data_IF_032385531318
#
_entry.id   IF_032385531318
#
_cell.length_a   1.000
_cell.length_b   1.000
_cell.length_c   1.000
_cell.angle_alpha   90.00
_cell.angle_beta   90.00
_cell.angle_gamma   90.00
#
_symmetry.space_group_name_H-M   'P 1'
#
loop_
_entity.id
_entity.type
_entity.pdbx_description
1 polymer ?
#
# COMPACT_ATOMS: atom_id res chain seq x y z
N UNK A 1 -7.68 9.22 -18.12
CA UNK A 1 -8.34 8.19 -18.16
C UNK A 1 -7.26 6.96 -17.86
N UNK A 2 -6.95 6.58 -19.05
CA UNK A 2 -6.11 5.73 -18.98
C UNK A 2 -4.70 5.22 -18.00
N UNK A 3 -4.38 6.63 -17.70
CA UNK A 3 -3.90 6.34 -16.08
C UNK A 3 -4.02 5.99 -15.06
N UNK A 4 -5.42 6.80 -14.71
CA UNK A 4 -6.09 6.11 -13.64
C UNK A 4 -6.26 4.79 -13.28
N UNK A 5 -6.40 3.91 -14.39
CA UNK A 5 -6.87 2.82 -14.57
C UNK A 5 -5.65 2.08 -14.20
N UNK A 6 -4.10 2.52 -15.11
CA UNK A 6 -2.93 1.52 -15.04
C UNK A 6 -2.34 1.91 -13.35
N UNK A 7 -2.97 2.90 -12.77
CA UNK A 7 -2.69 3.20 -11.56
C UNK A 7 -3.24 2.33 -10.42
N UNK A 8 -4.98 2.00 -11.38
CA UNK A 8 -5.84 1.44 -9.85
C UNK A 8 -5.14 -0.42 -10.30
N UNK A 9 -4.80 -0.90 -11.66
CA UNK A 9 -4.33 -2.21 -11.81
C UNK A 9 -2.52 -2.19 -11.13
N UNK A 10 -2.03 -0.90 -11.34
CA UNK A 10 -0.83 -1.36 -10.42
C UNK A 10 -1.03 -1.24 -8.98
N UNK A 11 -2.22 -0.65 -8.38
CA UNK A 11 -2.53 -1.11 -6.81
C UNK A 11 -2.92 -2.34 -6.51
N UNK A 12 -3.54 -2.59 -7.59
CA UNK A 12 -4.24 -4.48 -7.35
C UNK A 12 -2.78 -5.55 -7.57
N UNK A 13 -2.08 -5.27 -8.51
CA UNK A 13 -0.64 -6.22 -8.69
C UNK A 13 0.48 -5.75 -7.22
N UNK A 14 0.54 -4.72 -7.06
CA UNK A 14 1.25 -4.43 -5.67
C UNK A 14 1.19 -5.50 -4.41
N UNK A 15 -0.90 -5.37 -4.32
CA UNK A 15 -1.31 -6.15 -2.90
C UNK A 15 -1.20 -7.60 -3.20
N UNK A 16 -1.22 -8.06 -4.29
CA UNK A 16 -1.13 -9.29 -4.88
C UNK A 16 -0.43 -10.46 -3.40
N UNK A 17 -1.14 -11.21 -2.38
CA UNK A 17 -0.90 -11.71 -1.20
C UNK A 17 0.21 -12.80 -1.13
N UNK A 18 0.48 -13.19 -2.61
CA UNK A 18 1.65 -14.28 -2.69
C UNK A 18 2.70 -13.78 -3.02
N UNK A 19 4.15 -13.70 -2.80
CA UNK A 19 5.56 -13.43 -2.53
C UNK A 19 6.12 -13.92 -3.45
N UNK A 20 6.45 -14.21 -4.72
CA UNK A 20 7.41 -15.13 -5.23
C UNK A 20 8.72 -14.75 -4.62
N UNK A 21 9.93 -16.04 -4.74
CA UNK A 21 11.06 -15.89 -4.05
C UNK A 21 11.63 -15.03 -4.91
N UNK A 22 11.82 -15.10 -6.86
CA UNK A 22 12.42 -14.39 -7.48
C UNK A 22 12.23 -13.05 -7.22
N UNK A 23 10.91 -12.63 -6.13
CA UNK A 23 10.66 -11.27 -5.95
C UNK A 23 11.11 -10.98 -4.31
N UNK A 24 11.36 -11.45 -3.64
CA UNK A 24 12.31 -11.51 -2.63
C UNK A 24 13.33 -11.91 -2.55
N UNK A 25 14.15 -11.93 -3.31
CA UNK A 25 15.57 -11.88 -3.78
C UNK A 25 16.12 -10.59 -4.40
N UNK A 26 15.10 -10.11 -4.81
CA UNK A 26 14.85 -8.62 -5.12
C UNK A 26 15.49 -7.50 -4.28
N UNK A 27 14.93 -7.81 -2.81
CA UNK A 27 14.89 -6.86 -1.80
C UNK A 27 16.76 -6.62 -1.57
N UNK A 28 17.12 -5.44 -1.83
CA UNK A 28 18.71 -5.26 -1.72
C UNK A 28 18.42 -5.23 0.42
N UNK A 29 19.71 -5.46 0.78
CA UNK A 29 20.41 -5.84 2.13
C UNK A 29 20.42 -4.30 2.61
N UNK A 30 20.03 -3.14 3.35
CA UNK A 30 20.96 -2.33 3.96
C UNK A 30 22.07 -2.54 4.96
N UNK A 31 22.88 -1.26 4.54
CA UNK A 31 24.56 -1.45 5.66
C UNK A 31 23.86 -1.51 6.91
N UNK A 32 24.87 -2.60 7.43
CA UNK A 32 24.75 -2.48 9.33
C UNK A 32 23.17 -3.78 9.29
N UNK A 33 22.67 -3.87 8.62
CA UNK A 33 21.40 -4.33 8.80
C UNK A 33 21.19 -6.33 9.04
N UNK A 34 21.06 -6.49 10.26
CA UNK A 34 21.54 -7.96 10.68
C UNK A 34 20.65 -8.58 10.03
N UNK A 35 20.63 -10.07 9.85
CA UNK A 35 20.13 -11.06 9.16
C UNK A 35 18.72 -11.36 9.66
N UNK A 36 18.39 -11.41 10.59
CA UNK A 36 16.95 -11.18 11.19
C UNK A 36 16.01 -10.37 10.47
N UNK A 37 16.61 -8.93 10.75
CA UNK A 37 15.96 -7.82 10.42
C UNK A 37 15.65 -8.00 8.88
N UNK A 38 17.02 -8.50 7.72
CA UNK A 38 16.61 -8.27 6.36
C UNK A 38 15.59 -9.55 5.89
N UNK A 39 15.65 -10.18 6.45
CA UNK A 39 15.20 -11.62 6.39
C UNK A 39 13.49 -10.82 6.96
N UNK A 40 12.89 -10.53 8.06
CA UNK A 40 11.81 -10.26 8.71
C UNK A 40 11.22 -8.60 7.27
N UNK A 41 12.11 -8.21 7.32
CA UNK A 41 11.71 -7.37 6.20
C UNK A 41 11.40 -7.62 4.63
N UNK A 42 12.06 -8.70 3.66
CA UNK A 42 11.78 -8.78 2.78
C UNK A 42 10.32 -9.27 2.11
N UNK A 43 9.61 -10.01 3.23
CA UNK A 43 8.20 -10.01 2.99
C UNK A 43 7.16 -8.62 2.80
N UNK A 44 7.43 -7.79 3.44
CA UNK A 44 6.88 -6.74 2.76
C UNK A 44 7.86 -5.82 2.19
N UNK A 45 8.97 -5.88 2.09
CA UNK A 45 9.85 -5.18 1.26
C UNK A 45 9.65 -5.59 -0.61
N UNK A 46 8.76 -6.68 -0.89
CA UNK A 46 8.04 -6.58 -2.02
C UNK A 46 7.28 -6.10 -2.47
N UNK A 47 6.78 -5.16 -1.44
CA UNK A 47 5.70 -4.24 -2.23
C UNK A 47 6.37 -3.11 -3.13
N UNK A 48 7.79 -2.18 -2.09
CA UNK A 48 8.43 -1.98 -2.98
C UNK A 48 8.73 -2.32 -4.72
N UNK A 49 9.52 -2.97 -4.59
CA UNK A 49 9.57 -4.16 -5.95
C UNK A 49 8.76 -4.01 -6.85
N UNK A 50 7.32 -4.62 -6.39
CA UNK A 50 6.27 -3.98 -7.34
C UNK A 50 5.87 -2.46 -7.51
N UNK A 51 5.60 -1.98 -6.80
CA UNK A 51 5.74 -0.62 -6.80
C UNK A 51 6.65 0.10 -7.98
N UNK A 52 8.15 -0.50 -8.33
CA UNK A 52 9.04 0.07 -9.01
C UNK A 52 8.74 -0.52 -10.67
N UNK A 53 8.00 -1.32 -10.76
CA UNK A 53 7.44 -2.09 -11.96
C UNK A 53 6.36 -0.95 -12.87
N UNK A 54 5.78 -0.04 -11.46
CA UNK A 54 5.00 0.92 -12.05
C UNK A 54 5.27 2.29 -11.80
N UNK A 55 6.47 2.46 -11.48
CA UNK A 55 6.51 3.62 -10.80
C UNK A 55 6.62 4.72 -12.14
N UNK A 56 6.57 4.65 -13.17
CA UNK A 56 6.82 5.27 -14.74
C UNK A 56 4.86 5.64 -14.63
N UNK A 57 3.91 4.72 -14.67
CA UNK A 57 2.34 5.34 -14.95
C UNK A 57 2.37 5.94 -13.66
N UNK A 58 2.89 5.63 -12.75
CA UNK A 58 2.13 7.09 -11.30
C UNK A 58 3.10 8.10 -10.99
N UNK A 59 4.31 8.36 -11.74
CA UNK A 59 4.71 9.55 -11.68
C UNK A 59 4.46 10.32 -13.24
N UNK A 60 3.56 9.75 -14.12
CA UNK A 60 2.43 10.56 -14.62
C UNK A 60 1.42 10.80 -14.69
N UNK A 61 0.63 10.04 -13.56
CA UNK A 61 -0.34 10.20 -13.29
C UNK A 61 -0.19 11.51 -12.13
N UNK A 62 0.62 11.45 -11.46
CA UNK A 62 1.17 12.99 -10.36
C UNK A 62 1.42 14.16 -11.51
N UNK A 63 2.01 13.93 -12.25
CA UNK A 63 2.51 15.24 -12.85
C UNK A 63 1.29 15.59 -13.58
N UNK A 64 0.39 14.87 -13.79
CA UNK A 64 -0.66 15.08 -15.01
C UNK A 64 -1.59 16.05 -13.85
N UNK A 65 -1.80 15.12 -12.47
CA UNK A 65 -2.43 16.16 -10.51
C UNK A 65 -2.20 17.82 -11.40
N UNK A 66 -1.87 17.85 -11.06
CA UNK A 66 -0.67 18.99 -11.63
C UNK A 66 -1.48 20.30 -12.91
N UNK A 67 -1.19 19.52 -14.07
CA UNK A 67 -2.11 19.89 -14.77
C UNK A 67 -3.58 20.11 -14.70
N UNK A 68 -4.64 18.95 -14.18
CA UNK A 68 -5.25 18.94 -13.41
C UNK A 68 -6.06 20.21 -13.46
N UNK A 69 -5.31 19.92 -12.14
CA UNK A 69 -5.45 21.53 -10.92
C UNK A 69 -4.96 22.51 -11.93
N UNK A 70 -4.48 23.00 -12.50
CA UNK A 70 -3.78 24.02 -13.46
C UNK A 70 -5.33 24.55 -14.42
N UNK A 71 -5.66 23.67 -15.23
CA UNK A 71 -6.85 23.81 -16.32
C UNK A 71 -7.88 23.49 -16.05
N UNK A 72 -8.44 22.37 -14.42
CA UNK A 72 -10.02 22.11 -13.99
C UNK A 72 -9.84 22.80 -12.85
N UNK A 73 -9.09 23.38 -11.73
CA UNK A 73 -9.52 23.96 -11.08
C UNK A 73 -8.82 22.39 -9.66
N UNK A 74 -9.25 22.85 -8.24
CA UNK A 74 -8.57 21.92 -7.43
C UNK A 74 -9.26 20.94 -6.80
N UNK A 75 -11.03 20.94 -7.38
CA UNK A 75 -11.90 19.48 -7.11
C UNK A 75 -11.52 18.20 -8.17
N UNK A 76 -11.39 18.53 -9.11
CA UNK A 76 -10.89 17.45 -9.96
C UNK A 76 -9.35 16.63 -10.14
N UNK A 77 -8.47 17.56 -9.72
CA UNK A 77 -7.45 17.55 -8.45
C UNK A 77 -7.23 16.35 -8.12
N UNK A 78 -8.09 16.51 -6.91
CA UNK A 78 -8.24 16.31 -5.54
C UNK A 78 -9.06 14.69 -5.76
N UNK A 79 -10.08 14.61 -6.82
CA UNK A 79 -10.08 13.03 -7.37
C UNK A 79 -9.28 12.32 -7.89
N UNK A 80 -8.16 13.39 -8.56
CA UNK A 80 -7.37 12.07 -9.36
C UNK A 80 -5.98 11.93 -7.85
N UNK A 81 -5.80 12.80 -6.94
CA UNK A 81 -4.74 12.67 -6.10
C UNK A 81 -5.77 11.33 -5.26
N UNK A 82 -6.71 11.06 -5.44
CA UNK A 82 -7.57 10.06 -3.80
C UNK A 82 -6.88 8.70 -4.48
N UNK A 83 -6.45 7.95 -6.04
CA UNK A 83 -5.65 7.36 -6.57
C UNK A 83 -4.20 6.93 -5.85
N UNK A 84 -3.84 7.63 -5.86
CA UNK A 84 -2.31 8.11 -5.18
C UNK A 84 -2.45 7.96 -3.75
N UNK A 85 -3.21 8.90 -2.99
CA UNK A 85 -3.69 8.66 -2.07
C UNK A 85 -3.10 6.96 -1.38
N UNK A 86 -4.14 6.47 -2.01
CA UNK A 86 -4.55 4.94 -1.51
C UNK A 86 -2.67 4.51 -1.98
N UNK A 87 -2.33 4.45 -2.56
CA UNK A 87 -0.98 4.23 -3.26
C UNK A 87 -0.03 4.28 -2.16
N UNK A 88 -0.09 5.82 -2.15
CA UNK A 88 1.11 5.61 -1.05
C UNK A 88 0.80 5.58 0.64
N UNK A 89 -0.63 5.06 0.72
CA UNK A 89 -1.02 4.75 1.90
C UNK A 89 -0.27 3.25 2.17
N UNK A 90 -0.89 2.58 1.17
CA UNK A 90 0.00 0.89 1.03
C UNK A 90 1.42 0.76 1.27
N UNK A 91 2.01 1.74 0.40
CA UNK A 91 3.58 1.57 0.71
C UNK A 91 3.86 1.88 2.02
N UNK A 92 3.33 2.63 2.61
CA UNK A 92 3.41 3.44 4.05
C UNK A 92 3.13 2.52 5.38
N UNK A 93 2.23 1.18 5.12
CA UNK A 93 1.97 0.95 5.63
C UNK A 93 2.91 -0.97 5.66
N UNK A 94 3.22 -1.23 4.36
CA UNK A 94 4.44 -2.27 4.35
C UNK A 94 5.37 -1.84 5.02
N UNK A 95 6.02 -0.18 5.31
CA UNK A 95 6.88 -0.26 6.34
C UNK A 95 6.96 0.01 7.66
N UNK A 96 5.56 0.01 7.73
CA UNK A 96 5.09 0.15 9.14
C UNK A 96 4.87 -1.64 9.70
N UNK A 97 4.57 -2.55 8.67
CA UNK A 97 4.51 -4.11 9.08
C UNK A 97 5.66 -4.21 9.23
N UNK A 98 7.12 -4.24 8.53
CA UNK A 98 8.22 -4.69 9.42
C UNK A 98 8.47 -4.09 10.58
N UNK A 99 8.43 -3.13 10.57
CA UNK A 99 8.81 -2.96 12.51
C UNK A 99 7.96 -3.51 13.65
N UNK A 100 6.16 -3.77 13.17
CA UNK A 100 5.44 -4.44 14.20
C UNK A 100 5.69 -5.56 14.28
N UNK A 101 5.89 -6.76 12.51
CA UNK A 101 6.35 -7.90 12.58
C UNK A 101 7.17 -8.23 14.00
N UNK A 102 8.72 -7.09 13.35
CA UNK A 102 9.80 -7.61 14.85
C UNK A 102 9.46 -7.39 15.85
N UNK A 103 8.45 -6.68 16.40
CA UNK A 103 7.55 -6.13 17.94
C UNK A 103 7.12 -7.53 18.26
N UNK A 104 6.70 -7.94 17.09
CA UNK A 104 5.65 -9.43 17.25
C UNK A 104 6.62 -10.87 17.78
N UNK A 105 7.62 -10.72 16.64
CA UNK A 105 8.89 -11.72 16.79
C UNK A 105 9.01 -11.57 18.35
N UNK A 106 9.67 -10.65 18.26
CA UNK A 106 10.65 -10.27 20.34
C UNK A 106 9.48 -10.75 21.32
N UNK A 107 8.16 -10.41 20.91
CA UNK A 107 7.30 -10.37 22.18
C UNK A 107 7.01 -11.82 21.91
N UNK A 108 6.50 -12.52 21.02
CA UNK A 108 6.69 -13.97 20.62
C UNK A 108 7.67 -15.19 21.39
N UNK A 109 8.79 -14.76 21.93
CA UNK A 109 10.06 -15.04 22.12
C UNK A 109 9.57 -14.91 23.80
N UNK A 110 9.26 -13.93 24.28
CA UNK A 110 9.16 -13.70 25.54
C UNK A 110 7.36 -14.16 26.03
N UNK A 111 6.88 -14.26 25.11
CA UNK A 111 5.40 -15.59 25.61
C UNK A 111 5.73 -16.81 25.76
N UNK A 112 6.29 -17.19 25.60
CA UNK A 112 6.86 -18.61 25.91
C UNK A 112 8.27 -18.58 27.27
N UNK A 113 8.17 -17.83 27.99
CA UNK A 113 8.95 -17.70 29.25
C UNK A 113 7.91 -16.45 30.19
N UNK A 114 6.70 -16.73 29.88
CA UNK A 114 5.43 -16.10 30.72
C UNK A 114 4.06 -17.20 30.97
N UNK A 115 3.93 -16.97 32.07
CA UNK A 115 3.01 -17.80 32.91
C UNK A 115 1.57 -18.18 31.42
N UNK A 116 1.34 -19.29 31.18
CA UNK A 116 0.40 -19.23 30.50
C UNK A 116 -1.05 -18.87 30.81
N UNK A 117 -1.53 -17.97 29.57
CA UNK A 117 -2.67 -17.28 30.00
C UNK A 117 -2.65 -15.53 29.94
N UNK A 118 -1.42 -15.26 30.19
CA UNK A 118 -1.06 -13.93 30.19
C UNK A 118 -0.49 -13.77 28.80
N UNK A 119 -0.79 -13.02 28.21
CA UNK A 119 -0.43 -12.07 26.83
C UNK A 119 -0.21 -10.89 27.42
N UNK A 120 1.41 -10.54 26.92
CA UNK A 120 1.72 -8.83 27.24
C UNK A 120 0.40 -8.00 26.32
N UNK A 121 0.02 -6.83 26.60
CA UNK A 121 -0.36 -6.20 26.11
C UNK A 121 0.22 -5.34 24.63
N UNK A 122 1.61 -5.42 25.10
CA UNK A 122 2.53 -5.46 24.07
C UNK A 122 2.63 -6.18 22.85
N UNK A 123 2.51 -7.21 23.03
CA UNK A 123 2.19 -8.43 22.21
C UNK A 123 1.03 -8.39 21.51
N UNK A 124 -0.06 -7.89 22.18
CA UNK A 124 -1.64 -7.53 21.51
C UNK A 124 -1.46 -6.20 20.90
N UNK A 125 -1.17 -5.68 20.96
CA UNK A 125 -1.18 -4.53 20.66
C UNK A 125 -0.27 -4.22 18.83
N UNK A 126 0.85 -4.99 19.14
CA UNK A 126 1.53 -4.79 17.78
C UNK A 126 0.72 -5.72 17.23
N UNK A 127 0.17 -6.63 16.93
CA UNK A 127 0.08 -7.84 16.26
C UNK A 127 -1.32 -7.05 16.29
N UNK A 128 -2.37 -6.45 16.64
CA UNK A 128 -3.72 -5.90 16.16
C UNK A 128 -2.78 -5.01 14.93
N UNK A 129 -1.85 -4.15 15.15
CA UNK A 129 -1.05 -2.80 14.22
C UNK A 129 -0.90 -4.08 13.05
N UNK A 130 -0.16 -5.20 13.33
CA UNK A 130 0.18 -5.83 11.95
C UNK A 130 -0.96 -6.34 11.35
N UNK A 131 -2.04 -6.68 11.68
CA UNK A 131 -3.19 -7.25 11.31
C UNK A 131 -3.60 -6.42 10.07
N UNK A 132 -3.76 -4.82 10.60
CA UNK A 132 -4.18 -4.01 9.97
C UNK A 132 -3.76 -3.09 8.81
N UNK A 133 -2.22 -3.14 9.62
CA UNK A 133 -1.35 -2.96 8.53
C UNK A 133 -1.69 -3.81 6.86
N UNK A 134 -1.51 -5.48 7.08
CA UNK A 134 -1.75 -6.18 6.22
C UNK A 134 -3.11 -6.35 5.58
N UNK A 135 -3.65 -5.62 6.35
CA UNK A 135 -5.40 -5.17 5.43
C UNK A 135 -5.27 -4.92 4.60
N UNK A 136 -4.12 -3.66 4.67
CA UNK A 136 -4.13 -2.53 3.42
C UNK A 136 -2.85 -3.13 2.67
N UNK A 137 -1.72 -3.94 2.75
CA UNK A 137 -0.57 -4.24 2.20
C UNK A 137 -1.51 -5.39 0.75
N UNK A 138 -2.31 -6.27 1.36
CA UNK A 138 -2.95 -7.58 0.97
C UNK A 138 -4.14 -7.53 0.63
N UNK A 139 -4.29 -7.92 -0.61
CA UNK A 139 -5.82 -8.41 -0.98
C UNK A 139 -6.25 -8.74 -0.18
N UNK A 140 -7.42 -8.48 0.23
CA UNK A 140 -8.62 -9.64 0.95
C UNK A 140 -9.24 -10.23 -0.12
N UNK A 141 -10.49 -10.67 0.55
CA UNK A 141 -11.89 -10.66 -0.45
C UNK A 141 -12.52 -9.81 -0.93
N UNK A 142 -12.88 -9.86 -2.32
CA UNK A 142 -13.41 -8.32 -2.72
C UNK A 142 -14.34 -8.27 -2.11
N UNK A 143 -15.32 -8.93 -1.83
CA UNK A 143 -16.41 -8.27 -1.22
C UNK A 143 -16.23 -7.37 -0.06
N UNK A 144 -15.22 -8.19 1.12
CA UNK A 144 -14.96 -7.51 2.30
C UNK A 144 -13.73 -6.30 2.37
N UNK A 145 -12.77 -6.12 1.29
CA UNK A 145 -11.88 -5.46 0.98
C UNK A 145 -11.90 -3.86 1.30
N UNK A 146 -11.45 -3.13 2.14
CA UNK A 146 -11.82 -1.52 2.11
C UNK A 146 -11.62 -1.11 1.66
N UNK A 147 -10.11 -1.46 0.76
CA UNK A 147 -9.27 -0.98 0.39
C UNK A 147 -9.21 -1.02 -1.03
N UNK A 148 -10.26 -2.22 -2.03
CA UNK A 148 -10.61 -2.62 -3.18
C UNK A 148 -12.25 -1.26 -3.14
N UNK A 149 -12.96 -1.58 -1.98
CA UNK A 149 -14.40 -0.63 -2.27
C UNK A 149 -13.96 1.45 -2.02
N UNK A 150 -12.42 1.55 -1.52
CA UNK A 150 -11.92 2.82 -1.85
C UNK A 150 -11.52 2.97 -2.70
N UNK A 151 -10.77 2.28 -3.42
CA UNK A 151 -10.42 2.72 -4.70
C UNK A 151 -11.23 2.66 -6.13
N UNK A 152 -12.11 1.68 -5.81
CA UNK A 152 -13.01 2.01 -7.20
C UNK A 152 -13.81 3.28 -6.80
N UNK A 153 -13.83 2.82 -5.17
CA UNK A 153 -14.67 5.24 -5.58
C UNK A 153 -14.06 5.72 -6.04
N UNK A 154 -12.69 5.96 -5.75
CA UNK A 154 -11.79 7.12 -5.82
C UNK A 154 -11.39 7.01 -7.70
N UNK A 155 -11.39 5.84 -8.27
CA UNK A 155 -11.58 5.69 -9.39
C UNK A 155 -12.75 6.64 -10.10
N UNK A 156 -13.92 5.55 -9.38
CA UNK A 156 -15.26 6.36 -10.09
C UNK A 156 -15.32 8.36 -10.06
N UNK A 157 -14.93 8.86 -8.75
CA UNK A 157 -14.83 9.59 -8.55
C UNK A 157 -13.62 10.85 -9.78
N UNK A 158 -12.62 10.14 -9.95
CA UNK A 158 -11.71 10.85 -10.87
C UNK A 158 -12.75 10.98 -12.38
N UNK A 159 -13.54 9.56 -12.58
CA UNK A 159 -13.72 9.69 -14.14
C UNK A 159 -14.99 10.40 -14.03
N UNK A 160 -15.84 10.55 -13.39
CA UNK A 160 -17.11 11.62 -13.09
C UNK A 160 -16.00 13.14 -12.96
N UNK A 161 -15.70 13.28 -11.93
CA UNK A 161 -14.24 14.41 -12.89
C UNK A 161 -13.71 15.09 -13.74
N UNK A 162 -13.31 14.12 -14.47
CA UNK A 162 -12.49 14.20 -16.08
C UNK A 162 -13.98 14.14 -16.99
N UNK A 163 -14.93 13.52 -16.73
CA UNK A 163 -16.08 13.29 -17.89
C UNK A 163 -16.99 14.56 -17.99
N UNK A 164 -17.30 15.05 -16.34
CA UNK A 164 -18.31 16.10 -16.74
C UNK A 164 -17.53 17.52 -17.78
N UNK A 165 -16.34 17.52 -17.11
CA UNK A 165 -15.63 18.48 -18.14
C UNK A 165 -15.13 18.34 -19.18
N UNK A 166 -15.16 16.80 -19.66
CA UNK A 166 -15.23 16.70 -21.22
C UNK A 166 -16.44 16.82 -22.03
N UNK A 167 -17.24 16.94 -21.37
CA UNK A 167 -18.52 17.12 -21.40
C UNK A 167 -18.94 18.93 -21.87
N UNK A 168 -18.27 19.44 -20.92
CA UNK A 168 -18.38 20.70 -20.52
C UNK A 168 -17.77 21.56 -21.51
N UNK A 169 -17.55 21.11 -22.63
CA UNK A 169 -17.15 22.07 -23.96
C UNK A 169 -17.94 22.53 -24.65
N UNK A 170 -19.09 23.70 -23.85
CA UNK A 170 -19.61 24.68 -24.94
C UNK A 170 -18.95 25.25 -26.28
#
# INVERSE_FOLDING_TARGET
>A
MSLVYRVRDAIADIRQPWAFTGEMNKVERVADESDASFEGRKQYGVVEIRYQRHAEPVAQLEAIRYRVSAVFGKAPADAVEEVLIILRRIRNEAANAVRHKQLVQQQAVLLDKCPTGKVPAVYEAALSYLTKAESWIWEGNEETDPVVKWLERAVADAETALKDFAMMKR
#
